data_IF_106091408609
#
_entry.id   IF_106091408609
#
_cell.length_a   1.000
_cell.length_b   1.000
_cell.length_c   1.000
_cell.angle_alpha   90.00
_cell.angle_beta   90.00
_cell.angle_gamma   90.00
#
_symmetry.space_group_name_H-M   'P 1'
#
loop_
_entity.id
_entity.type
_entity.pdbx_description
1 polymer ?
#
# COMPACT_ATOMS: atom_id res chain seq x y z
N UNK A 1 -27.14 -12.18 -8.62
CA UNK A 1 -25.91 -12.09 -9.57
C UNK A 1 -26.04 -11.66 -10.84
N UNK A 2 -26.83 -12.07 -11.80
CA UNK A 2 -26.98 -11.85 -13.34
C UNK A 2 -27.56 -10.34 -13.26
N UNK A 3 -28.29 -10.23 -12.21
CA UNK A 3 -28.88 -8.74 -11.86
C UNK A 3 -27.62 -8.05 -11.76
N UNK A 4 -27.14 -8.34 -10.57
CA UNK A 4 -25.68 -7.04 -10.42
C UNK A 4 -24.87 -6.60 -11.38
N UNK A 5 -24.50 -8.07 -12.21
CA UNK A 5 -23.73 -7.74 -13.38
C UNK A 5 -24.36 -7.20 -14.65
N UNK A 6 -25.71 -7.05 -14.93
CA UNK A 6 -26.51 -6.83 -15.84
C UNK A 6 -26.82 -5.05 -15.37
N UNK A 7 -27.17 -4.86 -13.71
CA UNK A 7 -26.89 -3.43 -13.72
C UNK A 7 -25.28 -2.64 -13.84
N UNK A 8 -24.20 -3.79 -13.30
CA UNK A 8 -22.95 -3.50 -13.83
C UNK A 8 -22.78 -2.91 -15.08
N UNK A 9 -23.32 -3.80 -16.14
CA UNK A 9 -23.13 -4.00 -17.35
C UNK A 9 -23.91 -2.44 -18.01
N UNK A 10 -24.90 -2.50 -17.27
CA UNK A 10 -26.02 -1.06 -17.88
C UNK A 10 -25.16 -0.13 -17.35
N UNK A 11 -24.84 0.28 -16.35
CA UNK A 11 -23.77 1.96 -15.52
C UNK A 11 -22.39 1.25 -16.54
N UNK A 12 -21.70 0.94 -16.84
CA UNK A 12 -20.57 1.09 -17.25
C UNK A 12 -20.72 1.48 -18.75
N UNK A 13 -21.96 1.22 -19.74
CA UNK A 13 -22.32 1.94 -20.97
C UNK A 13 -23.07 2.78 -20.87
N UNK A 14 -23.83 3.27 -20.12
CA UNK A 14 -24.89 4.41 -19.75
C UNK A 14 -24.70 5.73 -19.05
N UNK A 15 -24.53 5.19 -18.14
CA UNK A 15 -24.42 5.85 -16.78
C UNK A 15 -23.85 5.80 -15.54
N UNK A 16 -22.18 6.41 -15.14
CA UNK A 16 -21.51 6.17 -14.17
C UNK A 16 -22.13 6.44 -12.79
N UNK A 17 -23.23 7.41 -12.90
CA UNK A 17 -23.71 7.30 -11.85
C UNK A 17 -24.38 6.10 -10.60
N UNK A 18 -24.78 5.11 -11.91
CA UNK A 18 -25.26 3.94 -11.31
C UNK A 18 -24.09 2.81 -9.92
N UNK A 19 -22.98 3.52 -10.57
CA UNK A 19 -21.83 2.61 -9.72
C UNK A 19 -21.91 3.70 -8.40
N UNK A 20 -22.11 4.94 -8.27
CA UNK A 20 -22.78 5.91 -7.55
C UNK A 20 -23.24 5.76 -6.27
N UNK A 21 -24.64 4.97 -7.27
CA UNK A 21 -25.83 4.25 -6.50
C UNK A 21 -25.70 3.06 -5.91
N UNK A 22 -24.72 2.33 -6.55
CA UNK A 22 -24.25 0.80 -6.19
C UNK A 22 -23.39 1.08 -5.17
N UNK A 23 -22.05 2.05 -4.46
CA UNK A 23 -21.94 2.26 -2.94
C UNK A 23 -23.12 2.93 -2.06
N UNK A 24 -23.77 3.96 -2.63
CA UNK A 24 -25.06 4.34 -1.79
C UNK A 24 -25.89 3.09 -0.87
N UNK A 25 -25.83 2.61 -1.86
CA UNK A 25 -26.98 0.88 -1.32
C UNK A 25 -26.44 0.10 -0.64
N UNK A 26 -24.97 0.06 0.14
CA UNK A 26 -24.31 -1.03 0.61
C UNK A 26 -24.43 -2.53 -0.67
N UNK A 27 -24.82 -2.58 -1.64
CA UNK A 27 -24.37 -3.47 -2.28
C UNK A 27 -22.63 -3.69 -2.87
N UNK A 28 -21.86 -2.90 -3.06
CA UNK A 28 -20.15 -3.40 -2.46
C UNK A 28 -20.47 -4.06 -1.40
N UNK A 29 -20.79 -3.81 0.11
CA UNK A 29 -20.52 -4.39 0.57
C UNK A 29 -21.17 -5.89 0.91
N UNK A 30 -22.30 -6.19 0.36
CA UNK A 30 -23.45 -7.57 -0.05
C UNK A 30 -21.78 -8.27 -0.71
N UNK A 31 -21.43 -7.56 -2.30
CA UNK A 31 -20.04 -7.85 -2.76
C UNK A 31 -19.03 -8.71 -2.49
N UNK A 32 -18.80 -7.42 -1.18
CA UNK A 32 -17.70 -7.80 -0.39
C UNK A 32 -17.67 -9.30 0.57
N UNK A 33 -18.81 -9.20 1.16
CA UNK A 33 -19.17 -10.65 1.77
C UNK A 33 -19.26 -11.95 0.73
N UNK A 34 -20.05 -11.50 -0.39
CA UNK A 34 -20.20 -12.89 -1.59
C UNK A 34 -18.74 -13.42 -1.65
N UNK A 35 -17.86 -12.52 -1.96
CA UNK A 35 -16.59 -12.52 -2.03
C UNK A 35 -15.75 -13.19 -1.16
N UNK A 36 -15.81 -13.32 0.00
CA UNK A 36 -15.33 -13.70 1.71
C UNK A 36 -16.04 -15.64 1.21
N UNK A 37 -17.21 -16.10 0.62
CA UNK A 37 -17.90 -17.22 0.65
C UNK A 37 -17.01 -18.22 -0.23
N UNK A 38 -16.89 -19.11 0.18
CA UNK A 38 -16.30 -20.24 -0.11
C UNK A 38 -16.54 -20.90 -1.61
N UNK A 39 -17.41 -19.68 -2.57
CA UNK A 39 -18.02 -20.65 -3.76
C UNK A 39 -17.33 -20.23 -4.90
N UNK A 40 -16.29 -20.99 -5.18
CA UNK A 40 -15.48 -21.07 -6.65
C UNK A 40 -15.77 -20.52 -8.02
N UNK A 41 -17.36 -20.82 -8.54
CA UNK A 41 -17.42 -20.96 -9.67
C UNK A 41 -18.52 -19.42 -10.13
N UNK A 42 -18.78 -19.19 -9.31
CA UNK A 42 -19.97 -17.83 -9.49
C UNK A 42 -18.95 -16.81 -9.78
N UNK A 43 -17.62 -16.53 -8.27
CA UNK A 43 -16.55 -16.02 -8.25
C UNK A 43 -16.04 -15.75 -9.72
N UNK A 44 -15.62 -16.99 -9.90
CA UNK A 44 -14.59 -16.77 -10.99
C UNK A 44 -15.07 -16.47 -12.08
N UNK A 45 -16.56 -16.80 -12.33
CA UNK A 45 -17.30 -15.77 -13.66
C UNK A 45 -17.19 -14.22 -13.86
N UNK A 46 -17.70 -13.68 -12.06
CA UNK A 46 -17.45 -12.55 -11.99
C UNK A 46 -15.75 -11.71 -12.73
N UNK A 47 -14.89 -12.07 -11.88
CA UNK A 47 -13.71 -12.09 -12.40
C UNK A 47 -13.23 -12.35 -13.97
N UNK A 48 -13.91 -13.06 -14.37
CA UNK A 48 -13.29 -13.63 -15.67
C UNK A 48 -14.22 -12.67 -16.60
N UNK A 49 -15.30 -11.76 -16.30
CA UNK A 49 -16.20 -10.65 -17.40
C UNK A 49 -15.66 -8.97 -17.29
N UNK A 50 -14.39 -9.30 -16.56
CA UNK A 50 -13.51 -7.91 -16.46
C UNK A 50 -14.74 -6.40 -15.95
N UNK A 51 -15.63 -6.48 -15.56
CA UNK A 51 -17.12 -5.77 -14.63
C UNK A 51 -15.51 -5.28 -13.18
N UNK A 52 -15.54 -6.64 -12.44
CA UNK A 52 -14.49 -6.45 -11.81
C UNK A 52 -13.08 -5.39 -11.86
N UNK A 53 -12.78 -5.25 -13.23
CA UNK A 53 -11.83 -4.45 -13.82
C UNK A 53 -12.24 -2.98 -13.94
N UNK A 54 -13.09 -2.74 -14.38
CA UNK A 54 -14.28 -1.98 -14.35
C UNK A 54 -14.40 -0.81 -13.24
N UNK A 55 -14.66 -1.31 -11.64
CA UNK A 55 -14.59 -1.02 -10.70
C UNK A 55 -13.23 -0.81 -10.28
N UNK A 56 -12.61 -1.35 -10.07
CA UNK A 56 -11.18 -1.26 -9.80
C UNK A 56 -10.77 -0.09 -10.49
N UNK A 57 -10.52 0.63 -11.63
CA UNK A 57 -10.50 1.45 -12.72
C UNK A 57 -11.31 2.79 -12.18
N UNK A 58 -12.58 2.46 -11.76
CA UNK A 58 -13.53 3.76 -11.78
C UNK A 58 -12.71 4.57 -10.85
N UNK A 59 -13.65 6.05 -11.25
CA UNK A 59 -12.89 7.25 -10.68
C UNK A 59 -13.68 7.79 -9.39
N UNK A 60 -13.97 6.95 -8.25
CA UNK A 60 -14.56 7.31 -6.78
C UNK A 60 -13.94 9.32 -6.30
N UNK A 61 -15.12 9.49 -6.20
CA UNK A 61 -15.18 10.98 -5.02
C UNK A 61 -14.78 9.92 -3.81
N UNK A 62 -13.22 10.11 -3.38
CA UNK A 62 -12.86 9.42 -2.01
C UNK A 62 -12.49 11.00 -1.07
N UNK A 63 -13.24 11.96 -1.63
CA UNK A 63 -13.72 13.05 -0.21
C UNK A 63 -14.69 12.59 0.71
N UNK A 64 -15.35 11.12 0.27
CA UNK A 64 -16.34 10.21 0.82
C UNK A 64 -15.14 9.65 1.50
N UNK A 65 -15.23 9.71 3.33
CA UNK A 65 -14.13 8.37 3.65
C UNK A 65 -15.16 7.17 3.99
N UNK A 66 -16.43 7.05 3.25
CA UNK A 66 -17.01 5.72 3.81
C UNK A 66 -16.85 4.92 2.35
N UNK A 67 -17.22 5.65 1.50
CA UNK A 67 -16.77 5.64 -0.18
C UNK A 67 -15.30 4.59 0.03
N UNK A 68 -14.27 5.64 0.23
CA UNK A 68 -13.04 5.16 0.36
C UNK A 68 -12.64 3.94 0.91
N UNK A 69 -13.77 4.00 2.15
CA UNK A 69 -13.32 2.84 3.23
C UNK A 69 -14.18 1.64 2.56
N UNK A 70 -14.97 1.34 1.86
CA UNK A 70 -15.26 0.67 1.13
C UNK A 70 -14.75 -0.09 0.08
N UNK A 71 -14.17 0.97 -1.02
CA UNK A 71 -13.13 0.36 -1.86
C UNK A 71 -12.15 0.03 -1.39
N UNK A 72 -11.29 0.10 -0.74
CA UNK A 72 -10.28 0.02 -0.23
C UNK A 72 -10.67 -1.70 0.81
N UNK A 73 -11.73 -1.74 1.40
CA UNK A 73 -12.14 -3.02 2.05
C UNK A 73 -12.48 -4.21 0.34
N UNK A 74 -12.94 -3.79 -0.73
CA UNK A 74 -13.35 -3.98 -2.09
C UNK A 74 -11.80 -4.58 -2.76
N UNK A 75 -10.88 -3.58 -2.51
CA UNK A 75 -9.85 -4.12 -3.20
C UNK A 75 -8.53 -4.78 -2.32
N UNK A 76 -8.80 -5.35 -1.04
CA UNK A 76 -8.65 -6.13 -0.10
C UNK A 76 -9.02 -7.48 -0.35
N UNK A 77 -10.52 -7.50 -0.22
CA UNK A 77 -11.34 -8.39 -0.77
C UNK A 77 -10.87 -9.32 -1.73
N UNK A 78 -10.79 -9.07 -3.23
CA UNK A 78 -9.93 -9.12 -4.22
C UNK A 78 -8.61 -9.37 -4.08
N UNK A 79 -7.71 -8.96 -3.57
CA UNK A 79 -6.18 -9.36 -3.23
C UNK A 79 -6.03 -10.64 -2.58
N UNK A 80 -7.10 -10.96 -1.57
CA UNK A 80 -7.21 -12.41 -0.89
C UNK A 80 -7.89 -13.77 -2.04
N UNK A 81 -7.90 -13.44 -3.20
CA UNK A 81 -8.42 -14.56 -4.37
C UNK A 81 -7.34 -14.38 -4.80
N UNK A 82 -6.04 -13.68 -5.18
CA UNK A 82 -4.86 -13.87 -6.17
C UNK A 82 -4.23 -14.77 -5.69
N UNK A 83 -3.88 -15.93 -6.81
CA UNK A 83 -2.88 -16.67 -6.95
C UNK A 83 -2.90 -17.06 -8.23
N UNK A 84 -2.11 -17.89 -8.33
CA UNK A 84 -1.20 -18.13 -10.28
C UNK A 84 -2.30 -18.85 -11.03
N UNK A 85 -3.81 -19.12 -10.55
CA UNK A 85 -4.30 -19.71 -11.55
C UNK A 85 -5.58 -18.26 -11.71
N UNK A 86 -5.97 -17.37 -11.02
CA UNK A 86 -6.78 -16.29 -10.94
C UNK A 86 -6.19 -14.95 -11.54
N UNK A 87 -4.50 -14.87 -10.90
CA UNK A 87 -4.00 -13.43 -11.31
C UNK A 87 -3.79 -12.26 -13.12
N UNK A 88 -4.57 -14.02 -13.86
CA UNK A 88 -4.43 -13.27 -15.20
C UNK A 88 -5.79 -13.00 -15.20
N UNK A 89 -6.76 -12.85 -14.74
CA UNK A 89 -7.93 -12.14 -14.48
C UNK A 89 -7.81 -10.44 -14.04
N UNK A 90 -7.02 -10.15 -13.27
CA UNK A 90 -6.65 -8.73 -12.85
C UNK A 90 -4.94 -8.46 -13.31
N UNK A 91 -4.57 -9.03 -14.65
CA UNK A 91 -3.37 -8.74 -14.82
C UNK A 91 -3.29 -8.48 -16.55
N UNK A 92 -3.07 -7.61 -17.44
CA UNK A 92 -3.25 -7.49 -18.86
C UNK A 92 -1.42 -7.90 -19.47
N UNK A 93 -1.17 -9.13 -19.93
CA UNK A 93 -0.22 -9.25 -20.33
C UNK A 93 0.14 -8.88 -21.67
N UNK A 94 -0.64 -8.20 -22.54
CA UNK A 94 -0.15 -7.51 -24.07
C UNK A 94 -0.06 -6.07 -23.62
N UNK A 95 -0.35 -5.39 -22.44
CA UNK A 95 0.09 -4.32 -21.55
C UNK A 95 0.04 -4.42 -20.53
N UNK A 96 1.36 -5.01 -19.71
CA UNK A 96 1.64 -5.05 -18.41
C UNK A 96 1.35 -4.04 -17.64
N UNK A 97 0.26 -4.56 -16.84
CA UNK A 97 -0.63 -3.60 -16.21
C UNK A 97 -1.81 -4.42 -15.13
N UNK A 98 -1.10 -4.22 -13.82
CA UNK A 98 -1.91 -4.74 -12.74
C UNK A 98 -3.19 -3.66 -12.23
N UNK A 99 -4.01 -3.27 -12.25
CA UNK A 99 -4.95 -2.43 -12.17
C UNK A 99 -5.10 -2.39 -10.25
N UNK A 100 -5.32 -3.56 -9.96
CA UNK A 100 -5.82 -3.95 -8.63
C UNK A 100 -4.42 -3.13 -8.01
N UNK A 101 -3.52 -3.56 -8.07
CA UNK A 101 -1.79 -3.44 -7.77
C UNK A 101 -2.00 -1.29 -7.33
N UNK A 102 -1.93 -1.64 -8.75
CA UNK A 102 -1.19 0.12 -9.25
C UNK A 102 -3.04 0.80 -8.17
N UNK A 103 -4.12 0.83 -8.46
CA UNK A 103 -4.89 1.10 -7.67
C UNK A 103 -4.44 1.00 -6.04
N UNK A 104 -4.42 0.11 -5.69
CA UNK A 104 -4.16 0.18 -4.24
C UNK A 104 -3.24 0.89 -3.79
N UNK A 105 -1.74 1.17 -4.68
CA UNK A 105 -0.43 1.56 -4.37
C UNK A 105 -0.74 3.03 -4.13
N UNK A 106 -2.27 3.90 -4.60
CA UNK A 106 -2.40 5.53 -4.49
C UNK A 106 -2.58 5.76 -3.09
N UNK A 107 -2.78 4.71 -2.42
CA UNK A 107 -3.14 5.27 -0.76
C UNK A 107 -2.41 4.67 0.38
N UNK A 108 -0.96 4.59 -0.62
CA UNK A 108 -0.02 3.53 0.37
C UNK A 108 0.90 4.91 1.33
N UNK A 109 0.44 6.25 0.98
CA UNK A 109 0.57 7.18 2.15
C UNK A 109 -0.29 7.93 2.64
N UNK A 110 -1.81 7.00 2.76
CA UNK A 110 -2.48 7.35 3.19
C UNK A 110 -2.94 8.08 5.13
N UNK A 111 -3.16 9.31 5.33
CA UNK A 111 -2.98 9.36 7.15
C UNK A 111 -3.65 8.29 7.77
N UNK A 112 -4.77 7.11 7.70
CA UNK A 112 -5.16 6.46 8.22
C UNK A 112 -4.91 5.32 8.39
N UNK A 113 -4.04 4.83 9.41
CA UNK A 113 -3.27 3.48 10.09
C UNK A 113 -3.72 2.75 9.21
N UNK A 114 -5.48 2.14 9.09
CA UNK A 114 -6.27 0.94 8.47
C UNK A 114 -5.86 0.91 7.51
N UNK A 115 -6.42 2.69 6.23
CA UNK A 115 -6.18 2.25 5.17
C UNK A 115 -4.32 1.91 4.75
N UNK A 116 -3.53 2.65 5.29
CA UNK A 116 -2.06 2.10 4.90
C UNK A 116 -2.00 0.19 5.09
N UNK A 117 -2.56 -0.36 6.40
CA UNK A 117 -2.67 -1.66 6.51
C UNK A 117 -3.04 -2.33 5.58
N UNK A 118 -4.52 -1.87 5.14
CA UNK A 118 -4.60 -2.68 3.75
C UNK A 118 -3.82 -2.66 2.83
N UNK A 119 -3.49 -1.36 2.33
CA UNK A 119 -2.55 -1.41 1.27
C UNK A 119 -1.60 -2.40 1.62
N UNK A 120 -0.45 -2.62 2.43
CA UNK A 120 0.91 -3.47 2.72
C UNK A 120 0.01 -4.53 2.38
N UNK A 121 -1.08 -5.24 3.48
CA UNK A 121 -2.08 -6.64 2.87
C UNK A 121 -2.09 -6.37 1.23
N UNK A 122 -2.64 -6.40 0.66
CA UNK A 122 -3.00 -5.98 -0.64
C UNK A 122 -1.79 -6.46 -1.42
N UNK A 123 -0.51 -5.36 -0.98
CA UNK A 123 0.59 -5.84 -1.95
C UNK A 123 1.51 -6.66 -1.58
N UNK A 124 1.54 -7.46 0.04
CA UNK A 124 2.25 -8.72 0.10
C UNK A 124 1.51 -9.64 -0.34
N UNK A 125 0.26 -9.75 -1.04
CA UNK A 125 -0.93 -10.95 -1.37
C UNK A 125 -0.29 -11.11 -3.24
N UNK A 126 -0.04 -9.62 -3.79
CA UNK A 126 0.25 -9.44 -5.44
C UNK A 126 2.18 -9.99 -5.08
N UNK A 127 2.62 -9.91 -4.36
CA UNK A 127 3.53 -10.65 -4.33
C UNK A 127 4.34 -12.12 -4.74
N UNK A 128 2.83 -12.29 -3.44
CA UNK A 128 2.91 -13.76 -3.13
C UNK A 128 2.12 -14.49 -4.12
N UNK A 129 1.98 -14.35 -5.35
CA UNK A 129 1.57 -14.88 -6.47
C UNK A 129 2.64 -15.60 -6.59
N UNK A 130 3.80 -15.42 -6.96
CA UNK A 130 4.68 -16.01 -7.59
C UNK A 130 5.01 -16.01 -8.92
N UNK A 131 4.07 -15.46 -9.83
CA UNK A 131 4.07 -15.15 -11.25
C UNK A 131 4.89 -14.44 -11.45
N UNK A 132 5.92 -15.01 -12.35
CA UNK A 132 7.01 -14.61 -13.16
C UNK A 132 6.66 -13.22 -13.75
N UNK A 133 4.91 -12.79 -14.19
CA UNK A 133 4.52 -11.83 -15.19
C UNK A 133 4.26 -10.84 -14.36
N UNK A 134 4.05 -10.59 -13.21
CA UNK A 134 3.14 -10.06 -12.13
C UNK A 134 4.66 -9.60 -11.25
N UNK A 135 5.55 -10.42 -11.00
CA UNK A 135 6.92 -9.95 -10.58
C UNK A 135 7.68 -8.65 -11.16
N UNK A 136 7.83 -9.68 -12.62
CA UNK A 136 8.90 -8.61 -13.93
C UNK A 136 7.86 -7.17 -13.94
N UNK A 137 6.42 -7.32 -13.67
CA UNK A 137 6.37 -5.72 -13.55
C UNK A 137 5.88 -5.02 -11.89
N UNK A 138 6.69 -5.57 -11.03
CA UNK A 138 6.29 -4.94 -10.16
C UNK A 138 7.50 -4.34 -10.20
N UNK A 139 8.69 -5.45 -10.21
CA UNK A 139 10.27 -4.73 -10.02
C UNK A 139 10.64 -3.59 -11.35
N UNK A 140 10.01 -3.91 -12.83
CA UNK A 140 10.07 -2.67 -13.78
C UNK A 140 9.74 -1.70 -13.66
N UNK A 141 8.48 -1.65 -13.48
CA UNK A 141 6.93 -0.33 -13.00
C UNK A 141 7.65 0.44 -11.39
N UNK A 142 7.01 -0.64 -10.52
CA UNK A 142 6.97 0.16 -9.68
C UNK A 142 7.51 0.34 -8.06
N UNK A 143 8.44 -0.72 -8.31
CA UNK A 143 9.50 -1.09 -6.97
C UNK A 143 10.35 0.04 -6.75
N UNK A 144 11.37 0.31 -7.56
CA UNK A 144 11.86 1.35 -6.80
C UNK A 144 10.96 2.95 -6.73
N UNK A 145 10.42 3.55 -7.40
CA UNK A 145 9.54 4.65 -6.84
C UNK A 145 8.55 4.26 -5.51
N UNK A 146 7.98 2.77 -5.29
CA UNK A 146 7.75 2.70 -4.20
C UNK A 146 8.60 2.59 -2.80
N UNK A 147 9.20 2.05 -3.05
CA UNK A 147 10.13 1.75 -1.92
C UNK A 147 10.97 2.94 -1.75
N UNK A 148 11.42 3.89 -2.30
CA UNK A 148 12.27 5.38 -2.29
C UNK A 148 11.11 5.95 -1.31
N UNK A 149 10.23 5.83 -1.55
CA UNK A 149 8.90 6.34 -0.57
C UNK A 149 8.61 5.50 0.41
N UNK A 150 8.64 4.29 0.60
CA UNK A 150 9.09 3.79 2.07
C UNK A 150 9.79 4.17 2.69
N UNK A 151 11.21 4.24 2.07
CA UNK A 151 12.44 4.73 2.91
C UNK A 151 11.87 5.88 3.22
N UNK A 152 11.53 7.19 2.55
CA UNK A 152 11.24 8.57 2.66
C UNK A 152 10.80 8.80 3.87
N UNK A 153 9.31 8.08 4.00
CA UNK A 153 8.47 7.74 5.21
C UNK A 153 9.02 7.72 6.92
N UNK A 154 9.90 6.18 6.65
CA UNK A 154 10.78 5.91 7.88
C UNK A 154 11.50 7.31 7.95
N UNK A 155 12.31 7.47 7.17
CA UNK A 155 13.14 9.11 7.80
C UNK A 155 12.83 9.73 8.17
N UNK A 156 11.51 10.42 7.39
CA UNK A 156 11.20 11.84 7.69
C UNK A 156 10.20 10.99 9.67
N UNK A 157 9.73 10.14 9.78
CA UNK A 157 9.08 9.35 11.48
C UNK A 157 10.28 9.48 12.17
N UNK A 158 11.94 9.17 11.55
CA UNK A 158 12.93 9.18 12.38
C UNK A 158 13.42 10.48 12.97
N UNK A 159 13.09 11.30 12.01
CA UNK A 159 13.61 13.20 12.21
C UNK A 159 12.45 13.29 13.24
N UNK A 160 11.05 13.04 13.39
CA UNK A 160 9.93 13.55 13.88
C UNK A 160 10.12 13.09 15.76
N UNK A 161 10.20 11.67 15.35
CA UNK A 161 11.27 11.27 16.92
C UNK A 161 11.87 11.89 17.96
N UNK A 162 13.08 11.96 16.81
CA UNK A 162 14.03 12.57 17.05
C UNK A 162 13.86 14.25 17.71
N UNK A 163 13.05 14.68 16.91
CA UNK A 163 12.29 16.02 17.57
C UNK A 163 11.97 16.06 18.92
N UNK A 164 10.86 15.27 19.33
CA UNK A 164 10.41 14.64 20.57
C UNK A 164 10.88 14.07 21.72
N UNK A 165 12.30 13.84 21.79
CA UNK A 165 12.65 13.12 22.44
C UNK A 165 13.56 14.67 23.58
N UNK A 166 13.66 15.63 22.46
CA UNK A 166 14.59 16.80 23.55
C UNK A 166 13.82 18.17 24.28
N UNK A 167 14.27 18.61 25.31
CA UNK A 167 13.93 18.49 26.49
C UNK A 167 12.63 19.70 26.42
N UNK A 168 11.03 19.32 26.78
CA UNK A 168 10.47 19.81 27.48
C UNK A 168 9.15 18.50 27.48
N UNK A 169 9.71 17.52 28.09
CA UNK A 169 8.76 15.89 28.13
C UNK A 169 7.50 16.18 28.65
N UNK A 170 6.47 16.51 27.87
CA UNK A 170 5.07 16.55 28.96
C UNK A 170 3.69 14.92 28.49
N UNK A 171 2.72 15.33 28.55
CA UNK A 171 1.96 13.98 28.69
C UNK A 171 1.79 14.21 27.10
N UNK A 172 1.53 14.89 26.42
CA UNK A 172 1.06 14.87 24.76
C UNK A 172 2.32 14.51 23.71
N UNK A 173 3.32 14.87 24.43
CA UNK A 173 4.87 14.52 23.73
C UNK A 173 4.81 12.84 23.60
N UNK A 174 4.61 12.70 24.72
CA UNK A 174 4.74 10.98 25.05
C UNK A 174 3.76 10.62 24.40
N UNK A 175 2.36 10.84 24.24
CA UNK A 175 1.37 9.84 23.45
C UNK A 175 1.77 9.97 21.80
N UNK A 176 2.21 11.33 21.00
CA UNK A 176 2.51 11.70 19.88
C UNK A 176 3.98 10.82 19.91
N UNK A 177 4.69 10.89 20.49
CA UNK A 177 5.97 9.64 20.66
C UNK A 177 5.84 8.41 20.51
N UNK A 178 5.05 7.71 20.66
CA UNK A 178 3.85 6.57 21.23
C UNK A 178 3.13 6.07 19.92
N UNK A 179 2.68 6.94 19.51
CA UNK A 179 1.87 6.73 17.95
C UNK A 179 3.24 7.02 17.13
N UNK A 180 4.45 7.97 16.96
CA UNK A 180 5.22 7.75 15.77
C UNK A 180 5.80 6.18 15.86
N UNK A 181 6.44 5.70 16.88
CA UNK A 181 6.73 4.69 17.48
C UNK A 181 6.41 3.66 16.80
N UNK A 182 4.85 3.27 17.32
CA UNK A 182 3.66 2.53 16.66
C UNK A 182 4.13 2.36 14.76
N UNK A 183 4.10 3.75 14.29
CA UNK A 183 4.10 3.75 13.00
C UNK A 183 5.61 3.47 12.52
N UNK A 184 6.51 3.30 12.67
CA UNK A 184 8.11 3.15 12.85
C UNK A 184 8.37 1.29 12.45
N UNK A 185 7.31 0.99 13.79
CA UNK A 185 7.32 -0.47 14.07
C UNK A 185 6.21 -1.33 12.97
N UNK A 186 5.27 -0.68 12.31
CA UNK A 186 4.51 -0.94 11.32
C UNK A 186 5.43 -1.12 9.99
N UNK A 187 5.79 0.09 9.72
CA UNK A 187 6.96 0.45 8.73
C UNK A 187 8.24 -1.25 8.51
N UNK A 188 8.93 -1.46 9.71
CA UNK A 188 9.90 -2.20 9.86
C UNK A 188 9.54 -3.82 9.40
N UNK A 189 7.93 -4.03 10.14
CA UNK A 189 7.31 -5.19 10.20
C UNK A 189 6.66 -5.51 8.59
N UNK A 190 6.34 -4.54 7.81
CA UNK A 190 6.61 -4.35 6.70
C UNK A 190 7.28 -4.88 5.58
N UNK A 191 8.49 -4.03 6.18
CA UNK A 191 10.07 -4.39 5.28
C UNK A 191 10.23 -6.09 5.39
N UNK A 192 10.48 -6.36 6.47
CA UNK A 192 10.72 -7.57 6.96
C UNK A 192 9.52 -8.86 6.34
N UNK A 193 8.06 -8.17 6.20
CA UNK A 193 7.60 -9.09 5.63
C UNK A 193 7.80 -9.16 3.91
N UNK A 194 8.18 -8.16 2.96
CA UNK A 194 8.83 -8.28 1.93
C UNK A 194 9.87 -8.82 1.86
N UNK A 195 10.64 -9.09 2.99
CA UNK A 195 11.90 -9.56 2.70
C UNK A 195 11.52 -10.96 2.78
N UNK A 196 11.07 -11.29 4.00
CA UNK A 196 10.54 -12.44 4.09
C UNK A 196 10.15 -13.44 2.75
N UNK A 197 9.78 -12.83 2.15
CA UNK A 197 9.16 -13.78 0.80
C UNK A 197 10.35 -14.07 -0.18
N UNK A 198 11.34 -13.56 0.22
CA UNK A 198 12.67 -14.07 -0.69
C UNK A 198 12.88 -14.03 -2.18
N UNK A 199 11.73 -13.06 -2.45
CA UNK A 199 11.98 -12.80 -4.22
C UNK A 199 13.28 -11.69 -4.52
N UNK A 200 14.17 -11.99 -4.86
CA UNK A 200 15.48 -11.60 -5.13
C UNK A 200 15.61 -10.28 -5.87
N UNK A 201 14.79 -10.50 -6.58
CA UNK A 201 15.08 -9.14 -7.18
C UNK A 201 13.68 -7.59 -6.76
N UNK A 202 12.69 -8.25 -5.93
CA UNK A 202 12.81 -6.97 -4.69
C UNK A 202 13.47 -6.85 -3.43
N UNK A 203 13.57 -8.15 -3.50
CA UNK A 203 14.87 -7.44 -2.11
C UNK A 203 16.05 -6.79 -2.75
N UNK A 204 16.53 -7.07 -3.89
CA UNK A 204 17.83 -5.82 -3.99
C UNK A 204 17.58 -4.43 -4.06
N UNK A 205 16.25 -4.34 -5.04
CA UNK A 205 15.74 -2.98 -4.86
C UNK A 205 15.51 -2.35 -3.68
N UNK A 206 14.79 -3.39 -2.79
CA UNK A 206 14.39 -2.28 -0.97
C UNK A 206 15.80 -2.42 -0.32
N UNK A 207 16.74 -3.21 -0.20
CA UNK A 207 17.89 -2.77 0.12
C UNK A 207 19.18 -1.89 -0.02
N UNK A 208 18.68 -1.54 -1.54
CA UNK A 208 19.15 -0.62 -2.41
C UNK A 208 18.48 0.95 -1.93
N UNK A 209 17.45 0.87 -2.20
CA UNK A 209 16.85 2.18 -1.54
C UNK A 209 16.71 2.56 -0.43
N UNK A 210 16.64 1.62 1.05
CA UNK A 210 16.86 1.69 2.45
C UNK A 210 18.64 1.95 2.43
N UNK A 211 19.51 1.47 1.74
CA UNK A 211 20.73 1.63 2.22
C UNK A 211 21.22 2.99 1.65
N UNK A 212 20.85 3.46 0.53
CA UNK A 212 21.11 4.71 -0.49
C UNK A 212 20.16 5.86 0.17
N UNK A 213 19.30 6.01 0.59
CA UNK A 213 18.20 7.22 0.93
C UNK A 213 17.91 6.62 2.02
N UNK A 214 18.33 6.05 3.09
CA UNK A 214 17.49 5.98 4.59
C UNK A 214 19.21 6.39 5.54
N UNK A 215 20.03 4.70 5.31
CA UNK A 215 20.69 4.76 6.27
C UNK A 215 22.24 5.19 6.07
N UNK A 216 22.41 4.97 4.94
CA UNK A 216 24.07 6.12 4.53
C UNK A 216 23.52 7.75 5.16
N UNK A 217 22.64 8.29 4.34
CA UNK A 217 22.51 9.44 4.68
C UNK A 217 22.41 9.18 6.31
N UNK A 218 21.23 9.09 7.63
CA UNK A 218 21.59 9.33 8.42
C UNK A 218 22.71 8.53 9.61
N UNK A 219 23.16 8.04 8.81
CA UNK A 219 24.35 7.43 9.59
C UNK A 219 25.50 8.64 9.50
N UNK A 220 25.88 9.06 8.47
CA UNK A 220 27.10 10.21 7.38
C UNK A 220 26.24 11.28 8.24
N UNK A 221 25.44 11.91 8.51
CA UNK A 221 24.35 12.98 9.63
C UNK A 221 25.00 12.73 10.93
N UNK A 222 24.73 11.78 11.27
CA UNK A 222 25.38 11.21 12.62
C UNK A 222 26.88 11.35 12.96
N UNK A 223 27.34 11.04 12.30
CA UNK A 223 29.30 11.35 12.74
C UNK A 223 29.21 12.34 12.11
N UNK A 224 28.92 13.33 11.67
CA UNK A 224 29.32 14.27 10.83
C UNK A 224 29.02 15.61 11.85
N UNK A 225 27.74 15.65 12.57
CA UNK A 225 27.11 15.83 14.08
C UNK A 225 28.22 16.26 15.08
N UNK A 226 28.61 14.92 15.28
CA UNK A 226 29.36 14.21 16.61
C UNK A 226 31.15 14.83 16.69
N UNK A 227 31.58 14.90 15.08
CA UNK A 227 32.86 15.41 15.09
C UNK A 227 32.52 17.20 14.79
N UNK A 228 31.40 18.08 14.93
CA UNK A 228 31.47 18.90 14.63
C UNK A 228 31.40 20.15 16.41
N UNK A 229 30.45 18.98 16.88
CA UNK A 229 30.62 19.06 18.15
C UNK A 229 31.75 18.95 19.22
N UNK A 230 32.57 18.00 19.10
CA UNK A 230 33.76 17.67 19.12
C UNK A 230 34.71 18.84 18.66
N UNK A 231 35.01 19.72 17.60
CA UNK A 231 35.42 20.84 17.46
C UNK A 231 35.45 21.87 17.90
N UNK A 232 33.94 22.54 18.09
CA UNK A 232 33.62 23.59 19.21
C UNK A 232 33.68 22.96 20.86
N UNK A 233 34.02 21.70 21.16
CA UNK A 233 33.96 22.11 22.76
C UNK A 233 35.42 21.72 23.02
N UNK A 234 36.50 21.69 21.68
CA UNK A 234 38.18 22.15 22.36
C UNK A 234 38.48 23.18 21.36
N UNK A 235 37.20 24.12 20.85
CA UNK A 235 38.01 25.65 21.12
C UNK A 235 37.01 26.36 21.98
N UNK A 236 36.60 25.99 23.14
CA UNK A 236 35.97 26.88 24.13
C UNK A 236 36.74 26.39 25.20
N UNK A 237 38.18 25.85 25.60
CA UNK A 237 39.08 25.40 25.70
C UNK A 237 40.85 25.95 25.99
N UNK A 238 40.39 27.21 25.50
CA UNK A 238 41.59 28.01 25.36
C UNK A 238 41.85 29.14 25.53
#
# INVERSE_FOLDING_TARGET
>A
MRIISEILIWGDQNDSSVIDFFLEKNILGHFIQYMKQKAGRCINYLLSNNHTNTIIAHQFDFSDEEVMAYYISFLKALSLRLNSETIHFFFNEANPDCGLYVEALKFFSHPESMVRIAVRTITLNVYRVNSKEIINFVHRKTAVPYFANISWSIGTLALDINSLVCPNYNYKARSKLEDLVAENLDYLHYINDILSLEIDCLNDVLCDQLLHRLFIPLHVYSLSKRHAFQKTAKSVCY
#
